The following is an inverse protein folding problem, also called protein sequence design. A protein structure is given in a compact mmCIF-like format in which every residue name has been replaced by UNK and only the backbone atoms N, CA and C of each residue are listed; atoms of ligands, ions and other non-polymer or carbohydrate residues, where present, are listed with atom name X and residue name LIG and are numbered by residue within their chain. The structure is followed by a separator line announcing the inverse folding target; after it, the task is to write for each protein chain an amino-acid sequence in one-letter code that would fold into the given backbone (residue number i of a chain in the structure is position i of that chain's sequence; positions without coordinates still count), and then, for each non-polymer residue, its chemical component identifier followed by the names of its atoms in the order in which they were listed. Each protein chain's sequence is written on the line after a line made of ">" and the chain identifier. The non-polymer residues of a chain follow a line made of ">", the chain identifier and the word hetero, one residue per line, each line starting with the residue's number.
data_IF_516996717252
#
_entry.id   IF_516996717252
#
_cell.length_a   1.000
_cell.length_b   1.000
_cell.length_c   1.000
_cell.angle_alpha   90.00
_cell.angle_beta   90.00
_cell.angle_gamma   90.00
#
_symmetry.space_group_name_H-M   'P 1'
#
loop_
_entity.id
_entity.type
_entity.pdbx_description
1 polymer ?
#
# COMPACT_ATOMS: atom_id res chain seq x y z
N UNK A 1 15.48 13.70 -17.11
CA UNK A 1 15.46 14.24 -16.15
C UNK A 1 16.11 13.75 -14.77
N UNK A 2 17.01 14.37 -14.06
CA UNK A 2 17.73 14.57 -13.19
C UNK A 2 16.63 13.32 -11.82
N UNK A 3 17.59 12.61 -10.93
CA UNK A 3 16.99 12.64 -9.79
C UNK A 3 16.86 13.45 -8.70
N UNK A 4 15.82 13.57 -8.47
CA UNK A 4 15.59 14.92 -7.94
C UNK A 4 16.62 14.25 -6.19
N UNK A 5 17.41 15.44 -6.11
CA UNK A 5 18.55 15.12 -4.85
C UNK A 5 17.51 15.02 -3.63
N UNK A 6 17.54 14.31 -2.21
CA UNK A 6 17.25 14.46 -1.06
C UNK A 6 17.17 15.62 -1.04
N UNK A 7 15.82 16.66 -0.46
CA UNK A 7 15.81 17.94 -0.44
C UNK A 7 16.65 18.09 1.08
N UNK A 8 16.83 17.15 2.12
CA UNK A 8 17.96 17.55 3.40
C UNK A 8 18.35 16.20 3.63
N UNK A 9 19.77 16.20 3.76
CA UNK A 9 20.43 14.99 4.60
C UNK A 9 20.82 15.45 5.98
N UNK A 10 20.44 14.27 6.92
CA UNK A 10 21.13 14.47 7.91
C UNK A 10 22.17 13.95 8.59
N UNK A 11 22.88 14.78 9.37
CA UNK A 11 24.02 14.01 9.74
C UNK A 11 23.64 12.95 10.35
N UNK A 12 24.74 11.82 10.46
CA UNK A 12 24.70 10.39 11.33
C UNK A 12 24.27 10.91 13.23
N UNK A 13 25.42 11.49 13.18
CA UNK A 13 25.13 11.96 14.95
C UNK A 13 23.47 13.04 15.16
N UNK A 14 23.23 13.36 14.31
CA UNK A 14 22.28 14.08 14.78
C UNK A 14 21.08 13.45 15.03
N UNK A 15 20.45 14.12 16.64
CA UNK A 15 19.23 13.77 17.26
C UNK A 15 18.59 14.60 16.12
N UNK A 16 17.31 13.16 15.92
CA UNK A 16 15.85 13.76 14.64
C UNK A 16 14.60 13.24 15.97
N UNK A 17 13.59 13.86 15.88
CA UNK A 17 12.34 13.38 16.14
C UNK A 17 11.92 11.99 16.36
N UNK A 18 11.70 11.86 15.02
CA UNK A 18 11.68 10.34 14.78
C UNK A 18 12.31 9.53 13.66
N UNK A 19 12.67 8.03 14.12
CA UNK A 19 13.20 7.22 12.61
C UNK A 19 12.03 6.24 12.70
N UNK A 20 11.67 6.35 11.26
CA UNK A 20 11.01 5.20 10.55
C UNK A 20 11.60 3.81 9.93
N UNK A 21 11.17 2.70 10.23
CA UNK A 21 11.76 1.69 9.54
C UNK A 21 10.89 1.29 8.62
N UNK A 22 11.51 1.12 7.37
CA UNK A 22 10.63 1.07 6.05
C UNK A 22 9.66 1.93 6.15
N UNK A 23 9.81 2.09 4.29
CA UNK A 23 9.08 3.51 3.34
C UNK A 23 7.81 2.72 2.81
N UNK A 24 7.31 1.41 3.45
CA UNK A 24 6.64 0.80 2.39
C UNK A 24 4.51 2.24 2.32
N UNK A 25 3.79 1.21 2.57
CA UNK A 25 2.35 2.01 2.45
C UNK A 25 2.10 2.66 3.85
N UNK A 26 2.32 1.92 4.82
CA UNK A 26 2.28 2.62 6.63
C UNK A 26 3.65 3.94 6.77
N UNK A 27 4.90 3.65 6.30
CA UNK A 27 6.09 4.22 6.80
C UNK A 27 6.14 5.27 6.30
N UNK A 28 5.57 5.45 4.41
CA UNK A 28 5.59 6.58 3.53
C UNK A 28 4.74 7.46 4.31
N UNK A 29 3.07 6.86 5.13
CA UNK A 29 2.35 8.21 5.42
C UNK A 29 2.70 8.82 6.44
N UNK A 30 3.27 7.95 7.69
CA UNK A 30 3.24 8.33 9.27
C UNK A 30 4.56 9.56 8.64
N UNK A 31 5.59 8.97 7.89
CA UNK A 31 6.96 9.98 7.79
C UNK A 31 6.15 11.53 6.81
N UNK A 32 5.13 11.28 5.91
CA UNK A 32 4.43 12.46 5.94
C UNK A 32 3.75 13.31 6.60
N UNK A 33 2.64 12.93 7.59
CA UNK A 33 1.79 13.12 8.87
C UNK A 33 3.29 13.96 9.72
N UNK A 34 4.19 13.13 9.99
CA UNK A 34 5.34 13.67 11.02
C UNK A 34 5.59 14.73 10.47
N UNK A 35 6.23 14.98 9.45
CA UNK A 35 6.96 16.08 8.88
C UNK A 35 6.42 17.11 7.79
N UNK A 36 4.78 16.96 7.91
CA UNK A 36 3.99 17.84 7.99
C UNK A 36 3.86 18.62 9.17
N UNK A 37 3.76 17.85 10.16
CA UNK A 37 3.49 18.38 11.70
C UNK A 37 4.52 18.99 12.23
N UNK A 38 5.67 19.45 11.56
CA UNK A 38 7.15 20.34 11.67
C UNK A 38 8.21 19.25 12.40
N UNK A 39 7.84 17.93 12.74
CA UNK A 39 8.53 17.12 13.44
C UNK A 39 10.12 16.70 12.16
N UNK A 40 11.34 16.73 12.54
CA UNK A 40 12.38 15.30 11.92
C UNK A 40 12.00 14.29 11.71
N UNK A 41 12.09 13.91 10.57
CA UNK A 41 11.76 12.35 10.38
C UNK A 41 13.14 11.50 9.52
N UNK A 42 13.48 10.69 10.04
CA UNK A 42 14.78 9.72 9.17
C UNK A 42 13.63 8.39 8.94
N UNK A 43 13.36 8.17 7.49
CA UNK A 43 13.12 6.79 7.06
C UNK A 43 14.18 5.78 6.33
N UNK A 44 14.41 5.13 7.24
CA UNK A 44 15.35 3.67 6.64
C UNK A 44 14.82 2.86 5.85
N UNK A 45 15.28 2.31 4.70
CA UNK A 45 14.92 1.81 3.69
C UNK A 45 16.11 1.00 2.83
N UNK A 46 15.52 -0.72 3.32
CA UNK A 46 16.57 -1.77 2.95
C UNK A 46 16.98 -1.28 1.61
N UNK A 47 16.12 -1.56 0.48
CA UNK A 47 16.22 -1.38 -1.31
C UNK A 47 16.59 0.38 -1.31
N UNK A 48 16.86 0.08 -2.73
CA UNK A 48 17.18 1.30 -3.55
C UNK A 48 15.79 2.20 -3.82
N UNK A 49 15.62 2.74 -4.25
CA UNK A 49 14.95 4.25 -4.75
C UNK A 49 14.92 4.01 -6.40
N UNK A 50 14.00 3.63 -6.91
CA UNK A 50 14.02 2.83 -8.36
C UNK A 50 12.36 4.26 -8.79
N UNK A 51 13.10 5.26 -9.80
CA UNK A 51 12.45 6.20 -10.30
C UNK A 51 11.31 5.45 -10.98
N UNK A 52 10.38 6.11 -11.56
CA UNK A 52 9.08 5.96 -12.71
C UNK A 52 9.56 4.97 -13.69
N UNK A 53 10.18 6.11 -14.25
CA UNK A 53 11.21 5.62 -16.06
C UNK A 53 11.91 4.35 -15.95
N UNK A 54 12.59 3.93 -14.75
CA UNK A 54 13.42 3.04 -14.66
C UNK A 54 12.32 1.72 -14.23
N UNK A 55 11.19 1.89 -14.70
CA UNK A 55 10.22 0.67 -14.49
C UNK A 55 10.36 -0.09 -15.79
N UNK A 56 10.61 -1.72 -15.95
CA UNK A 56 10.71 -2.09 -16.71
C UNK A 56 9.17 -3.44 -16.21
N UNK A 57 8.53 -4.01 -17.77
CA UNK A 57 7.95 -4.90 -17.72
C UNK A 57 8.74 -6.10 -18.45
N UNK A 58 9.99 -6.33 -17.93
CA UNK A 58 10.50 -7.89 -18.01
C UNK A 58 9.79 -8.88 -16.73
N UNK A 59 8.94 -9.74 -16.98
CA UNK A 59 8.04 -10.75 -16.43
C UNK A 59 9.56 -11.99 -15.88
N UNK A 60 10.53 -12.55 -17.03
CA UNK A 60 11.04 -13.04 -16.26
C UNK A 60 12.47 -12.30 -14.87
N UNK A 61 13.05 -11.16 -14.79
CA UNK A 61 13.41 -10.56 -14.31
C UNK A 61 12.53 -10.11 -12.62
N UNK A 62 11.53 -9.90 -13.19
CA UNK A 62 10.16 -9.11 -12.47
C UNK A 62 9.64 -10.75 -11.44
N UNK A 63 9.15 -11.46 -11.96
CA UNK A 63 8.24 -12.51 -11.65
C UNK A 63 9.04 -13.89 -10.71
N UNK A 64 10.19 -14.11 -12.02
CA UNK A 64 10.95 -15.39 -11.98
C UNK A 64 12.00 -14.86 -11.45
N UNK A 65 12.96 -14.29 -11.43
CA UNK A 65 14.28 -13.71 -10.45
C UNK A 65 14.09 -12.87 -9.66
N UNK A 66 13.02 -12.41 -9.16
CA UNK A 66 12.83 -11.59 -7.78
C UNK A 66 13.38 -10.37 -7.57
N UNK A 67 13.04 -9.98 -8.82
CA UNK A 67 13.45 -8.29 -8.82
C UNK A 67 13.24 -7.67 -7.84
N UNK A 68 14.08 -6.46 -6.82
CA UNK A 68 13.42 -6.13 -5.66
C UNK A 68 12.48 -6.69 -4.71
N UNK A 69 12.84 -7.90 -4.99
CA UNK A 69 12.30 -8.68 -3.87
C UNK A 69 13.17 -8.84 -2.42
N UNK A 70 13.02 -8.99 -0.88
CA UNK A 70 13.36 -9.69 -0.04
C UNK A 70 14.00 -11.19 -0.54
N UNK A 71 14.92 -11.68 0.12
CA UNK A 71 15.08 -13.37 -0.28
C UNK A 71 13.96 -14.01 0.42
N UNK A 72 13.72 -14.90 -0.38
CA UNK A 72 12.46 -15.84 0.28
C UNK A 72 13.24 -16.73 1.27
N UNK A 73 14.41 -17.18 1.89
CA UNK A 73 14.54 -18.03 2.45
C UNK A 73 15.17 -17.26 4.28
N UNK A 74 14.37 -16.45 4.28
CA UNK A 74 14.86 -15.64 5.41
C UNK A 74 13.08 -15.55 6.23
N UNK A 75 12.25 -16.20 6.34
CA UNK A 75 11.23 -15.78 6.84
C UNK A 75 10.78 -16.90 7.88
N UNK A 76 11.35 -16.91 9.11
CA UNK A 76 11.13 -17.48 10.67
C UNK A 76 9.56 -17.37 11.04
N UNK A 77 8.96 -19.06 11.48
CA UNK A 77 7.70 -18.11 11.91
C UNK A 77 7.89 -19.47 13.17
N UNK A 78 6.57 -19.00 14.30
CA UNK A 78 7.07 -19.17 15.71
C UNK A 78 5.19 -19.22 15.94
N UNK A 79 4.86 -20.48 16.47
CA UNK A 79 3.28 -20.38 17.02
C UNK A 79 2.62 -19.91 18.36
N UNK A 80 4.28 -19.52 19.14
CA UNK A 80 3.54 -19.01 20.31
C UNK A 80 5.12 -18.05 20.56
N UNK A 81 4.95 -17.39 21.57
CA UNK A 81 5.96 -16.72 21.83
C UNK A 81 7.27 -17.08 22.74
N UNK A 82 7.24 -18.47 23.08
CA UNK A 82 8.04 -19.07 23.91
C UNK A 82 8.89 -20.16 22.90
N UNK A 83 8.40 -19.95 21.49
CA UNK A 83 9.39 -20.63 20.74
C UNK A 83 10.06 -20.15 20.06
N UNK A 84 10.95 -21.02 19.73
CA UNK A 84 12.02 -19.94 18.57
C UNK A 84 11.69 -20.13 17.28
N UNK A 85 11.91 -19.48 16.80
CA UNK A 85 11.11 -19.51 15.15
C UNK A 85 12.16 -19.79 14.45
N UNK A 86 11.31 -21.01 13.31
CA UNK A 86 12.15 -21.74 12.18
C UNK A 86 11.78 -20.93 11.12
N UNK A 87 12.52 -21.59 9.72
CA UNK A 87 12.22 -21.71 8.93
C UNK A 87 10.55 -21.70 8.23
N UNK A 88 9.76 -21.29 7.73
CA UNK A 88 8.38 -21.73 7.18
C UNK A 88 8.71 -21.83 5.67
N UNK A 89 7.61 -23.05 5.24
CA UNK A 89 7.59 -23.58 4.31
C UNK A 89 6.73 -22.71 3.47
N UNK A 90 5.90 -21.23 4.05
CA UNK A 90 5.37 -19.87 3.00
C UNK A 90 5.95 -19.09 3.12
N UNK A 91 6.59 -18.70 2.18
CA UNK A 91 7.23 -17.49 1.20
C UNK A 91 6.32 -16.19 1.19
N UNK A 92 6.83 -15.25 2.06
CA UNK A 92 5.55 -14.25 1.90
C UNK A 92 6.40 -13.08 0.83
N UNK A 93 5.97 -12.64 -0.27
CA UNK A 93 6.06 -11.83 -1.14
C UNK A 93 6.19 -10.40 -0.37
N UNK A 94 7.63 -9.86 -0.35
CA UNK A 94 8.02 -8.36 0.38
C UNK A 94 8.56 -7.66 -0.88
N UNK A 95 8.92 -6.75 -1.51
CA UNK A 95 9.72 -5.46 -2.11
C UNK A 95 10.32 -4.58 -1.69
N UNK A 96 11.54 -4.48 -1.49
CA UNK A 96 12.97 -4.07 -0.88
C UNK A 96 13.33 -2.61 -1.75
N UNK A 97 12.63 -1.60 -1.98
CA UNK A 97 12.88 -0.74 -2.42
C UNK A 97 11.84 0.66 -1.71
N UNK A 98 12.12 1.73 -2.16
CA UNK A 98 11.39 3.08 -1.80
C UNK A 98 9.72 2.93 -1.33
N UNK A 99 8.99 2.92 -1.14
CA UNK A 99 7.53 3.00 -1.35
C UNK A 99 7.21 1.35 -1.14
N UNK A 100 7.79 0.43 -0.92
CA UNK A 100 8.38 -0.71 -0.32
C UNK A 100 6.89 -1.61 -1.30
N UNK A 101 6.01 -2.45 -0.56
CA UNK A 101 5.00 -3.66 -1.21
C UNK A 101 4.06 -2.69 -1.81
N UNK A 102 3.70 -1.22 -1.31
CA UNK A 102 2.82 -0.49 -2.55
C UNK A 102 2.86 0.08 -3.79
N UNK A 103 4.45 -0.43 -4.09
CA UNK A 103 4.98 0.12 -5.83
C UNK A 103 4.45 -0.98 -6.59
N UNK A 104 4.53 -2.41 -5.75
CA UNK A 104 4.49 -4.02 -6.65
C UNK A 104 3.09 -4.35 -6.62
N UNK A 105 1.93 -3.97 -5.14
CA UNK A 105 1.24 -4.53 -5.03
C UNK A 105 -0.07 -4.36 -6.73
N UNK A 106 -1.34 -5.24 -6.32
CA UNK A 106 -2.66 -5.21 -7.27
C UNK A 106 -3.23 -3.92 -7.45
N UNK A 107 -3.07 -3.06 -6.31
CA UNK A 107 -3.82 -1.80 -6.42
C UNK A 107 -5.24 -2.42 -5.57
N UNK A 108 -5.73 -3.20 -5.28
CA UNK A 108 -7.10 -3.08 -4.59
C UNK A 108 -7.31 -2.54 -3.20
N UNK A 109 -8.08 -2.01 -3.03
CA UNK A 109 -8.31 -1.04 -2.20
C UNK A 109 -9.88 -0.75 -1.33
N UNK A 110 -9.72 -2.10 -0.43
CA UNK A 110 -10.87 -2.31 0.37
C UNK A 110 -11.30 -2.03 1.75
N UNK A 111 -12.05 -1.12 2.21
CA UNK A 111 -12.50 -1.00 3.42
C UNK A 111 -13.13 -2.41 3.89
N UNK A 112 -13.03 -2.45 5.03
CA UNK A 112 -13.31 -3.48 6.39
C UNK A 112 -14.75 -3.07 6.53
N UNK A 113 -15.57 -4.16 6.43
CA UNK A 113 -16.96 -3.77 7.16
C UNK A 113 -17.40 -3.81 8.56
N UNK A 114 -18.61 -2.75 9.04
CA UNK A 114 -18.57 -2.89 10.34
C UNK A 114 -18.56 -4.44 11.24
N UNK A 115 -19.21 -5.71 10.14
CA UNK A 115 -18.87 -7.13 10.89
C UNK A 115 -17.00 -7.74 11.34
N UNK A 116 -16.75 -7.24 10.62
CA UNK A 116 -15.26 -7.77 10.26
C UNK A 116 -14.61 -7.12 11.69
N UNK A 117 -15.29 -5.94 12.55
CA UNK A 117 -14.95 -5.64 13.74
C UNK A 117 -15.29 -6.16 14.74
N UNK A 118 -16.35 -6.69 14.57
CA UNK A 118 -17.15 -7.61 15.59
C UNK A 118 -17.37 -9.37 15.40
N UNK A 119 -16.31 -10.01 14.59
CA UNK A 119 -16.63 -11.21 14.43
C UNK A 119 -16.50 -12.29 15.27
N UNK A 120 -15.71 -11.85 16.51
CA UNK A 120 -16.17 -12.77 18.00
C UNK A 120 -17.81 -12.86 18.05
N UNK A 121 -17.97 -11.34 18.45
CA UNK A 121 -19.35 -11.74 19.27
C UNK A 121 -19.96 -12.04 17.92
N UNK A 122 -20.50 -12.11 16.68
CA UNK A 122 -21.08 -12.30 15.80
C UNK A 122 -21.16 -13.60 15.19
N UNK A 123 -19.96 -14.73 14.85
CA UNK A 123 -19.30 -16.06 14.72
C UNK A 123 -19.54 -16.74 15.95
N UNK A 124 -19.15 -16.52 16.85
CA UNK A 124 -18.50 -16.95 18.21
C UNK A 124 -16.87 -17.16 17.79
N UNK A 125 -16.49 -17.55 18.99
CA UNK A 125 -15.14 -17.91 19.34
C UNK A 125 -14.70 -19.21 19.01
N UNK A 126 -13.75 -18.99 18.17
CA UNK A 126 -12.71 -20.59 17.56
C UNK A 126 -12.00 -21.05 18.35
N UNK A 127 -12.47 -21.90 19.12
CA UNK A 127 -10.89 -22.75 20.09
C UNK A 127 -9.94 -22.99 19.48
N UNK A 128 -9.12 -22.60 20.75
CA UNK A 128 -7.37 -22.84 19.89
C UNK A 128 -7.08 -21.04 19.14
N UNK A 129 -7.63 -20.28 19.02
CA UNK A 129 -7.27 -19.37 18.65
C UNK A 129 -7.11 -17.76 19.10
N UNK A 130 -7.09 -17.06 18.70
CA UNK A 130 -6.94 -15.08 19.61
C UNK A 130 -7.59 -15.15 18.66
N UNK A 131 -8.66 -15.27 18.07
CA UNK A 131 -9.72 -14.66 17.31
C UNK A 131 -10.52 -13.95 18.31
N UNK A 132 -10.50 -12.16 18.44
CA UNK A 132 -11.27 -11.52 19.26
C UNK A 132 -12.01 -10.21 18.35
N UNK A 133 -12.99 -9.19 19.21
CA UNK A 133 -13.59 -8.35 18.41
C UNK A 133 -12.62 -7.59 18.75
N UNK A 134 -12.35 -6.56 17.51
CA UNK A 134 -11.58 -5.01 17.43
C UNK A 134 -12.07 -4.12 18.38
N UNK A 135 -10.81 -3.81 19.23
CA UNK A 135 -11.10 -2.14 20.32
C UNK A 135 -11.68 -1.23 19.73
N UNK A 136 -11.86 -1.31 18.62
CA UNK A 136 -12.44 -0.01 17.70
C UNK A 136 -13.27 -0.25 16.36
N UNK A 137 -14.11 0.19 16.05
CA UNK A 137 -15.13 -0.03 15.50
C UNK A 137 -14.65 0.38 13.81
N UNK A 138 -15.87 0.34 12.82
CA UNK A 138 -15.42 1.21 11.38
C UNK A 138 -15.86 2.34 11.62
N UNK A 139 -16.87 3.27 12.74
CA UNK A 139 -16.86 4.11 12.59
C UNK A 139 -15.34 5.12 12.98
N UNK A 140 -14.87 4.38 13.89
CA UNK A 140 -13.48 5.17 13.90
C UNK A 140 -12.40 5.12 13.30
N UNK A 141 -12.80 4.50 12.28
CA UNK A 141 -11.77 4.11 11.12
C UNK A 141 -12.30 4.58 9.92
N UNK A 142 -13.49 5.04 9.56
CA UNK A 142 -14.00 5.81 8.78
C UNK A 142 -13.77 6.89 8.04
N UNK A 143 -13.11 7.99 9.14
CA UNK A 143 -12.63 9.34 8.55
C UNK A 143 -11.56 8.91 8.03
N UNK A 144 -10.85 8.31 8.52
CA UNK A 144 -9.31 7.59 7.83
C UNK A 144 -9.38 6.95 6.73
N UNK A 145 -10.33 6.12 6.55
CA UNK A 145 -10.39 5.26 5.35
C UNK A 145 -10.44 7.00 4.23
N UNK A 146 -11.59 7.41 4.58
CA UNK A 146 -11.67 8.57 3.68
C UNK A 146 -10.91 9.47 3.31
N UNK A 147 -10.00 9.78 4.09
CA UNK A 147 -8.67 10.37 4.09
C UNK A 147 -7.74 9.84 3.26
N UNK A 148 -7.25 8.58 3.66
CA UNK A 148 -6.59 7.11 2.68
C UNK A 148 -7.02 7.45 1.08
N UNK A 149 -7.84 7.41 1.33
CA UNK A 149 -8.67 7.63 0.18
C UNK A 149 -8.59 8.64 -0.76
N UNK A 150 -8.27 10.13 -1.02
CA UNK A 150 -8.75 11.07 -1.12
C UNK A 150 -7.45 11.21 -1.29
N UNK A 151 -6.39 11.17 -0.80
CA UNK A 151 -4.71 11.25 -0.59
C UNK A 151 -4.35 10.22 -1.19
N UNK A 152 -4.28 9.38 -1.55
CA UNK A 152 -4.09 8.08 -2.38
C UNK A 152 -4.51 8.45 -4.20
N UNK A 153 -5.72 9.06 -4.02
CA UNK A 153 -6.69 8.80 -5.40
C UNK A 153 -7.32 7.49 -5.99
N UNK A 154 -7.86 7.09 -4.62
CA UNK A 154 -8.95 5.88 -5.26
C UNK A 154 -9.86 5.91 -5.68
N UNK A 155 -9.92 5.07 -7.33
CA UNK A 155 -10.94 4.90 -7.72
C UNK A 155 -12.15 4.09 -7.62
N UNK A 156 -13.46 4.38 -7.71
CA UNK A 156 -14.34 3.38 -6.92
C UNK A 156 -15.81 3.81 -7.00
N UNK A 157 -16.32 2.96 -6.73
CA UNK A 157 -17.99 2.95 -6.79
C UNK A 157 -18.26 2.50 -5.77
N UNK A 158 -19.39 2.63 -4.87
CA UNK A 158 -19.85 1.87 -3.98
C UNK A 158 -20.58 0.91 -4.04
N UNK A 159 -20.52 -0.29 -3.80
CA UNK A 159 -21.65 -1.14 -3.71
C UNK A 159 -22.57 -1.55 -2.94
N UNK A 160 -23.27 -2.65 -2.93
CA UNK A 160 -24.84 -2.45 -2.21
C UNK A 160 -24.72 -2.93 -0.63
N UNK A 161 -23.32 -3.47 -0.63
CA UNK A 161 -22.71 -4.60 0.55
C UNK A 161 -21.56 -3.66 1.27
N UNK A 162 -21.20 -2.10 0.39
CA UNK A 162 -19.95 -1.71 1.41
C UNK A 162 -20.40 -1.14 2.47
N UNK A 163 -19.74 -0.64 3.41
CA UNK A 163 -19.71 0.42 4.90
C UNK A 163 -20.37 1.41 4.16
N UNK A 164 -21.26 2.39 5.38
CA UNK A 164 -21.21 3.55 4.95
C UNK A 164 -19.77 4.24 5.12
N UNK A 165 -19.90 5.50 4.04
CA UNK A 165 -19.11 6.47 3.42
C UNK A 165 -19.50 8.14 3.65
N UNK A 166 -18.38 8.35 4.71
CA UNK A 166 -19.09 9.62 4.75
C UNK A 166 -18.63 11.05 3.54
N UNK A 167 -18.23 10.78 2.45
CA UNK A 167 -17.54 10.97 1.68
C UNK A 167 -17.57 10.02 0.34
N UNK A 168 -17.77 10.34 -0.92
CA UNK A 168 -17.57 9.30 -2.04
C UNK A 168 -16.21 9.20 -2.34
N UNK A 169 -15.51 8.25 -3.25
CA UNK A 169 -14.37 8.32 -3.45
C UNK A 169 -14.39 9.43 -4.36
N UNK A 170 -12.67 9.37 -4.26
CA UNK A 170 -12.19 10.46 -5.22
C UNK A 170 -12.43 10.61 -6.62
N UNK A 171 -12.13 9.49 -7.18
CA UNK A 171 -12.23 8.89 -8.77
C UNK A 171 -13.35 8.15 -9.07
N UNK A 172 -13.72 8.01 -10.25
CA UNK A 172 -14.90 7.20 -10.61
C UNK A 172 -14.05 6.06 -10.32
N UNK A 173 -15.00 4.39 -11.00
CA UNK A 173 -14.31 3.29 -11.23
C UNK A 173 -13.74 3.45 -12.66
N UNK A 174 -12.14 2.67 -12.57
CA UNK A 174 -12.05 2.21 -13.89
C UNK A 174 -12.81 1.53 -14.45
N UNK A 175 -12.92 2.05 -16.08
CA UNK A 175 -13.87 0.62 -17.36
C UNK A 175 -13.21 -0.78 -17.16
N UNK A 176 -14.55 -1.30 -16.67
CA UNK A 176 -15.03 -2.48 -16.83
C UNK A 176 -14.00 -2.99 -17.84
N UNK A 177 -12.97 -4.42 -17.70
CA UNK A 177 -12.49 -4.96 -19.31
C UNK A 177 -13.30 -5.83 -20.25
N UNK A 178 -13.03 -6.37 -20.76
CA UNK A 178 -13.55 -7.57 -21.61
C UNK A 178 -14.36 -8.69 -21.28
N UNK A 179 -13.34 -9.08 -20.12
CA UNK A 179 -13.37 -10.47 -18.97
C UNK A 179 -14.57 -9.98 -18.18
N UNK A 180 -14.37 -8.63 -17.45
CA UNK A 180 -14.95 -8.07 -16.17
C UNK A 180 -16.79 -8.01 -16.77
N UNK A 181 -17.38 -7.78 -18.09
CA UNK A 181 -18.07 -7.30 -18.50
C UNK A 181 -19.21 -8.92 -18.60
N UNK A 182 -18.03 -9.84 -18.98
CA UNK A 182 -18.88 -11.60 -19.12
C UNK A 182 -19.06 -12.12 -17.64
N UNK A 183 -18.51 -11.69 -16.83
CA UNK A 183 -18.30 -12.38 -15.61
C UNK A 183 -19.62 -11.53 -14.83
N UNK A 184 -19.27 -10.26 -15.20
CA UNK A 184 -20.93 -9.43 -14.90
C UNK A 184 -22.20 -9.80 -15.24
N UNK A 185 -22.59 -9.90 -16.22
CA UNK A 185 -23.46 -10.64 -16.93
C UNK A 185 -23.92 -12.22 -16.16
N UNK A 186 -22.71 -12.96 -16.41
CA UNK A 186 -23.07 -14.40 -15.58
C UNK A 186 -23.34 -14.10 -14.04
N UNK A 187 -22.86 -13.11 -13.25
CA UNK A 187 -23.00 -13.05 -11.86
C UNK A 187 -24.60 -12.69 -11.73
N UNK A 188 -24.94 -11.45 -12.13
CA UNK A 188 -26.12 -10.82 -12.73
C UNK A 188 -27.18 -12.03 -12.57
N UNK A 189 -27.01 -12.66 -14.19
CA UNK A 189 -27.94 -13.88 -13.95
C UNK A 189 -28.08 -14.79 -13.09
N UNK A 190 -27.11 -14.92 -12.39
CA UNK A 190 -27.14 -16.19 -11.02
C UNK A 190 -27.85 -15.28 -9.84
N UNK A 191 -28.48 -14.11 -9.77
CA UNK A 191 -28.98 -13.14 -9.15
C UNK A 191 -27.66 -12.83 -7.55
N UNK A 192 -26.69 -12.42 -8.29
CA UNK A 192 -25.43 -12.01 -7.54
C UNK A 192 -24.85 -10.96 -8.28
N UNK A 193 -24.46 -9.65 -6.66
CA UNK A 193 -24.12 -8.22 -6.75
C UNK A 193 -22.53 -8.23 -7.46
N UNK A 194 -22.33 -8.18 -8.79
CA UNK A 194 -20.82 -7.96 -9.26
C UNK A 194 -20.91 -6.31 -8.93
N UNK A 195 -19.55 -5.46 -8.70
CA UNK A 195 -19.34 -4.60 -8.81
C UNK A 195 -17.66 -4.38 -8.80
N UNK A 196 -17.60 -3.01 -9.96
CA UNK A 196 -16.08 -2.48 -9.58
C UNK A 196 -15.67 -3.18 -8.63
N UNK A 197 -14.18 -3.20 -8.24
CA UNK A 197 -13.39 -3.03 -7.19
C UNK A 197 -12.42 -2.14 -6.96
N UNK A 198 -12.54 -1.09 -6.20
CA UNK A 198 -12.08 0.25 -5.59
C UNK A 198 -10.67 -0.22 -5.90
N UNK A 199 -9.80 1.01 -6.80
CA UNK A 199 -8.51 0.56 -6.93
C UNK A 199 -7.34 1.57 -6.98
N UNK A 200 -6.65 1.54 -6.04
CA UNK A 200 -5.44 2.79 -5.75
C UNK A 200 -4.82 2.58 -7.03
N UNK A 201 -5.46 3.08 -8.52
CA UNK A 201 -5.16 3.51 -9.81
C UNK A 201 -6.11 4.90 -10.14
N UNK A 202 -5.54 6.01 -10.81
CA UNK A 202 -6.23 7.24 -10.92
C UNK A 202 -7.12 6.66 -12.53
N UNK A 203 -8.71 6.58 -12.65
CA UNK A 203 -9.50 6.56 -13.68
C UNK A 203 -9.12 8.07 -14.44
N UNK A 204 -8.52 8.81 -13.82
CA UNK A 204 -8.55 10.39 -14.37
C UNK A 204 -7.47 11.07 -13.77
N UNK A 205 -6.81 12.22 -14.55
CA UNK A 205 -5.48 12.96 -13.84
C UNK A 205 -6.11 13.41 -12.25
N UNK A 206 -5.14 13.20 -11.21
CA UNK A 206 -5.48 13.42 -10.36
C UNK A 206 -4.02 13.84 -9.48
N UNK A 207 -4.40 15.10 -8.50
CA UNK A 207 -2.80 15.54 -7.90
C UNK A 207 -1.70 15.62 -8.76
N UNK A 208 -1.59 16.47 -9.97
CA UNK A 208 -0.67 16.11 -10.71
C UNK A 208 -0.25 15.05 -11.55
N UNK A 209 -0.98 13.55 -10.98
CA UNK A 209 -0.88 12.78 -11.59
C UNK A 209 -1.78 12.12 -12.91
N UNK A 210 -0.88 11.48 -13.56
CA UNK A 210 -1.82 11.13 -15.54
C UNK A 210 -2.65 9.90 -14.93
N UNK A 211 -3.74 10.01 -15.36
CA UNK A 211 -4.67 8.52 -15.46
C UNK A 211 -3.80 7.36 -15.83
N UNK A 212 -4.52 6.54 -15.77
CA UNK A 212 -4.15 4.89 -15.84
C UNK A 212 -3.69 4.68 -17.54
N UNK A 213 -2.78 4.32 -18.22
CA UNK A 213 -2.91 3.77 -19.88
C UNK A 213 -2.91 2.98 -20.00
N UNK A 214 -3.65 1.70 -19.11
CA UNK A 214 -4.05 0.30 -19.35
C UNK A 214 -3.18 -0.56 -20.02
N UNK A 215 -1.55 -0.23 -19.22
CA UNK A 215 -0.54 -1.19 -19.81
C UNK A 215 -0.85 -2.53 -19.57
N UNK A 216 -1.13 -3.16 -18.43
CA UNK A 216 -1.49 -4.44 -17.94
C UNK A 216 -0.17 -4.51 -16.44
N UNK A 217 0.56 -3.93 -16.57
CA UNK A 217 1.42 -4.50 -15.38
C UNK A 217 1.55 -3.87 -14.06
N UNK A 218 0.64 -4.37 -13.55
CA UNK A 218 0.20 -3.94 -12.26
C UNK A 218 0.77 -4.55 -11.03
N UNK A 219 0.26 -5.79 -10.86
CA UNK A 219 0.67 -7.40 -9.63
C UNK A 219 2.20 -7.28 -10.59
N UNK A 220 3.38 -7.42 -9.11
CA UNK A 220 4.44 -7.36 -9.45
C UNK A 220 5.45 -6.63 -9.83
N UNK A 221 4.32 -5.16 -10.66
CA UNK A 221 5.38 -4.00 -11.45
C UNK A 221 5.10 -2.87 -10.78
N UNK A 222 6.05 -2.47 -10.74
CA UNK A 222 6.36 -0.80 -10.40
C UNK A 222 5.69 0.54 -11.65
N UNK A 223 4.15 1.15 -11.60
CA UNK A 223 3.85 2.24 -12.33
C UNK A 223 5.07 2.87 -12.61
N UNK A 224 5.16 3.15 -14.21
CA UNK A 224 6.18 4.36 -15.04
C UNK A 224 5.18 4.87 -15.32
N UNK A 225 3.97 5.24 -15.38
CA UNK A 225 3.10 6.34 -15.40
C UNK A 225 2.64 7.23 -13.99
N UNK A 226 3.41 6.52 -12.85
CA UNK A 226 2.76 7.01 -11.88
C UNK A 226 1.23 7.05 -11.33
N UNK A 227 0.90 6.42 -11.84
CA UNK A 227 -1.39 6.10 -11.97
C UNK A 227 -1.76 5.29 -11.41
N UNK A 228 -0.85 4.06 -10.81
CA UNK A 228 -1.08 3.39 -9.60
C UNK A 228 -0.01 4.32 -8.54
N UNK A 229 -1.05 3.95 -7.57
CA UNK A 229 -0.90 4.84 -6.56
C UNK A 229 0.33 4.02 -5.28
N UNK A 230 1.65 4.85 -5.35
CA UNK A 230 1.94 3.69 -4.19
C UNK A 230 3.35 5.38 -3.54
N UNK A 231 3.89 5.36 -2.34
CA UNK A 231 3.87 6.46 -1.48
C UNK A 231 5.33 6.93 -1.80
N UNK A 232 6.17 6.03 -2.42
CA UNK A 232 7.44 6.91 -3.67
C UNK A 232 7.07 7.72 -4.08
N UNK A 233 5.86 8.34 -4.70
CA UNK A 233 5.55 9.43 -5.37
C UNK A 233 4.05 10.36 -5.40
N UNK A 234 3.46 9.65 -4.54
CA UNK A 234 2.36 10.10 -3.55
C UNK A 234 3.02 11.03 -1.85
N UNK A 235 3.17 10.60 -1.05
CA UNK A 235 3.11 11.12 0.11
C UNK A 235 4.85 11.06 0.58
N UNK A 236 5.71 10.61 -0.09
CA UNK A 236 6.93 10.14 0.73
C UNK A 236 7.82 12.15 -0.44
N UNK A 237 7.28 11.70 -1.38
CA UNK A 237 7.69 14.29 -1.97
C UNK A 237 7.20 14.45 -1.54
N UNK A 238 5.81 15.08 -0.87
CA UNK A 238 5.08 15.52 0.23
C UNK A 238 5.82 16.04 1.78
N UNK A 239 6.46 14.79 2.11
CA UNK A 239 7.50 14.60 3.52
C UNK A 239 8.42 15.30 3.06
N UNK A 240 9.47 14.91 2.15
CA UNK A 240 10.77 15.31 1.57
C UNK A 240 10.76 17.06 1.42
N UNK A 241 9.58 17.31 0.84
CA UNK A 241 9.32 18.93 0.57
C UNK A 241 9.33 19.55 1.64
N UNK A 242 8.86 19.05 2.68
CA UNK A 242 8.99 20.01 3.82
C UNK A 242 10.46 20.25 4.50
N UNK A 243 11.53 19.76 3.60
CA UNK A 243 12.85 20.02 4.50
C UNK A 243 13.18 19.67 5.64
N UNK A 244 12.49 18.30 6.17
CA UNK A 244 11.98 17.58 7.59
C UNK A 244 12.15 16.31 7.31
N UNK A 245 11.86 15.58 6.13
CA UNK A 245 11.93 14.26 5.92
C UNK A 245 13.51 14.09 5.02
N UNK A 246 13.62 12.81 5.55
CA UNK A 246 14.75 12.44 4.83
C UNK A 246 14.76 10.69 4.32
N UNK A 247 14.79 10.31 3.23
CA UNK A 247 14.41 9.07 2.92
C UNK A 247 16.35 8.23 3.00
N UNK A 248 16.45 7.32 3.40
CA UNK A 248 18.06 6.79 3.07
C UNK A 248 17.48 5.61 2.89
N UNK A 249 17.73 5.11 1.54
CA UNK A 249 17.88 4.03 0.96
C UNK A 249 18.89 3.32 1.07
N UNK A 250 19.17 2.19 0.85
CA UNK A 250 19.84 0.95 1.32
C UNK A 250 20.28 0.48 2.85
N UNK A 251 19.40 1.46 3.37
CA UNK A 251 19.90 1.04 4.78
C UNK A 251 18.84 0.16 6.07
N UNK A 252 19.45 -0.88 6.09
CA UNK A 252 19.00 -2.11 6.30
C UNK A 252 19.24 -1.87 7.84
N UNK A 253 18.71 -2.08 8.88
CA UNK A 253 18.15 -1.93 10.56
C UNK A 253 18.26 -3.60 11.01
N UNK A 254 19.46 -3.57 11.93
CA UNK A 254 19.63 -4.71 12.62
C UNK A 254 19.76 -4.89 14.16
N UNK A 255 19.55 -3.10 14.53
CA UNK A 255 19.35 -3.15 16.04
C UNK A 255 19.35 -1.49 15.87
#
# INVERSE_FOLDING_TARGET
>A
MRPARPAVRFHSSRTVDFVVVGSGAAGGIIAKELATAGLTVVVLEQGPRVEPPQFEHDEIKTLFQGALQINPTGFTFRRSESETAKPGQIQLLYHRLVGGGSVMFTANYWRFREIDFIEKSRLGAISGTGLEDWPITYRDLEPYYTKAEWELGISGEPGPFDPPRTRPYPLPPLPVKSSGVLFERGARALGLHPQPAPLAILSQPFHGRPACQHCGYCLGFGCEFRAKSSTLYTVIPIAEATGRCEVRPNSYVRR
#
